data_IF_007573466481
#
_entry.id   IF_007573466481
#
_cell.length_a   1.000
_cell.length_b   1.000
_cell.length_c   1.000
_cell.angle_alpha   90.00
_cell.angle_beta   90.00
_cell.angle_gamma   90.00
#
_symmetry.space_group_name_H-M   'P 1'
#
loop_
_entity.id
_entity.type
_entity.pdbx_description
1 polymer ?
#
# COMPACT_ATOMS: atom_id res chain seq x y z
N UNK A 1 8.76 7.25 -15.16
CA UNK A 1 9.80 5.81 -15.19
C UNK A 1 9.14 5.15 -16.54
N UNK A 2 8.39 5.01 -16.88
CA UNK A 2 6.96 4.64 -18.02
C UNK A 2 6.44 5.96 -18.84
N UNK A 3 5.62 5.56 -20.12
CA UNK A 3 5.20 6.65 -20.55
C UNK A 3 3.65 6.78 -19.98
N UNK A 4 3.47 5.81 -19.31
CA UNK A 4 2.03 5.52 -18.34
C UNK A 4 1.91 5.01 -17.07
N UNK A 5 2.13 3.78 -17.07
CA UNK A 5 2.34 2.80 -15.68
C UNK A 5 2.99 2.32 -16.02
N UNK A 6 3.76 1.97 -14.44
CA UNK A 6 5.18 1.29 -14.62
C UNK A 6 5.16 -0.39 -15.04
N UNK A 7 3.91 -1.00 -14.70
CA UNK A 7 3.67 -2.17 -15.49
C UNK A 7 2.30 -2.13 -15.97
N UNK A 8 2.19 -3.52 -16.43
CA UNK A 8 0.32 -3.52 -16.66
C UNK A 8 0.10 -5.23 -16.67
N UNK A 9 -0.96 -5.56 -17.34
CA UNK A 9 -1.85 -6.78 -17.43
C UNK A 9 -0.76 -7.56 -18.46
N UNK A 10 -0.74 -6.66 -19.35
CA UNK A 10 0.52 -7.64 -20.95
C UNK A 10 1.88 -7.38 -20.11
N UNK A 11 2.45 -6.51 -19.80
CA UNK A 11 3.92 -5.84 -18.79
C UNK A 11 4.15 -6.38 -17.75
N UNK A 12 3.85 -7.69 -16.97
CA UNK A 12 3.62 -7.56 -15.46
C UNK A 12 4.81 -7.59 -14.84
N UNK A 13 6.06 -7.55 -15.64
CA UNK A 13 7.87 -7.39 -14.81
C UNK A 13 8.29 -6.06 -15.04
N UNK A 14 8.59 -5.52 -14.02
CA UNK A 14 9.44 -4.38 -14.20
C UNK A 14 10.27 -4.26 -15.19
N UNK A 15 10.59 -3.26 -15.97
CA UNK A 15 11.14 -3.11 -17.08
C UNK A 15 13.17 -2.90 -16.12
N UNK A 16 13.99 -3.21 -16.75
CA UNK A 16 15.93 -2.99 -15.79
C UNK A 16 15.63 -2.04 -15.48
N UNK A 17 15.08 -0.82 -16.21
CA UNK A 17 15.26 0.92 -15.88
C UNK A 17 14.09 1.30 -14.64
N UNK A 18 13.39 0.46 -14.57
CA UNK A 18 12.13 0.96 -13.80
C UNK A 18 12.36 0.69 -12.02
N UNK A 19 12.22 1.56 -11.05
CA UNK A 19 12.27 1.14 -10.06
C UNK A 19 11.45 0.63 -9.26
N UNK A 20 11.66 -0.20 -8.31
CA UNK A 20 10.58 -0.92 -7.33
C UNK A 20 10.15 0.29 -6.43
N UNK A 21 9.38 -0.23 -5.62
CA UNK A 21 8.34 1.21 -4.63
C UNK A 21 9.31 1.09 -3.83
N UNK A 22 9.91 0.09 -3.25
CA UNK A 22 11.01 0.46 -2.04
C UNK A 22 12.34 1.12 -2.66
N UNK A 23 12.94 1.20 -3.87
CA UNK A 23 13.56 2.08 -4.32
C UNK A 23 13.42 3.23 -4.56
N UNK A 24 12.11 3.70 -4.63
CA UNK A 24 11.30 4.96 -5.45
C UNK A 24 11.13 5.46 -3.37
N UNK A 25 10.70 4.82 -2.57
CA UNK A 25 10.01 5.61 -1.21
C UNK A 25 11.61 5.56 -0.18
N UNK A 26 12.85 5.05 -1.12
CA UNK A 26 14.08 5.24 -0.42
C UNK A 26 14.80 6.47 -0.81
N UNK A 27 14.54 6.58 -2.45
CA UNK A 27 15.18 7.87 -2.88
C UNK A 27 13.87 9.48 -2.32
N UNK A 28 12.36 9.45 -1.89
CA UNK A 28 12.19 10.32 -1.50
C UNK A 28 12.28 10.66 -0.30
N UNK A 29 12.90 9.54 0.71
CA UNK A 29 12.95 9.77 2.14
C UNK A 29 14.81 10.41 2.42
N UNK A 30 15.42 10.00 1.48
CA UNK A 30 16.95 10.98 1.23
C UNK A 30 16.71 11.75 0.69
N UNK A 31 15.69 12.11 -0.36
CA UNK A 31 15.53 13.90 -0.91
C UNK A 31 14.75 14.40 0.35
N UNK A 32 13.94 14.14 0.95
CA UNK A 32 13.77 15.21 2.20
C UNK A 32 14.38 15.28 3.32
N UNK A 33 15.19 14.31 3.68
CA UNK A 33 16.05 14.76 4.76
C UNK A 33 17.50 15.75 4.08
N UNK A 34 17.34 16.00 2.81
CA UNK A 34 18.08 17.47 2.36
C UNK A 34 17.09 18.44 2.55
N UNK A 35 15.89 17.94 2.63
CA UNK A 35 14.86 19.44 2.71
C UNK A 35 14.83 19.59 4.12
N UNK A 36 14.98 18.73 4.85
CA UNK A 36 15.28 19.12 6.92
C UNK A 36 16.46 19.40 6.94
N UNK A 37 17.70 19.18 6.36
CA UNK A 37 19.25 20.38 6.73
C UNK A 37 18.54 21.07 6.22
N UNK A 38 17.93 21.51 5.30
CA UNK A 38 17.43 23.05 4.92
C UNK A 38 16.46 23.40 5.79
N UNK A 39 16.14 23.34 6.53
CA UNK A 39 14.90 24.00 7.73
C UNK A 39 13.45 23.21 7.37
N UNK A 40 13.26 22.40 7.02
CA UNK A 40 12.36 21.72 7.12
C UNK A 40 11.91 20.96 8.35
N UNK A 41 10.67 20.93 8.56
CA UNK A 41 10.22 20.05 10.08
C UNK A 41 10.75 19.20 10.10
N UNK A 42 9.85 17.99 8.93
CA UNK A 42 9.79 17.17 8.49
C UNK A 42 9.51 16.68 7.03
N UNK A 43 8.56 16.03 6.88
CA UNK A 43 8.27 15.49 5.32
C UNK A 43 7.09 14.49 5.92
N UNK A 44 6.11 14.08 4.43
CA UNK A 44 5.15 13.38 4.56
C UNK A 44 5.28 12.93 3.18
N UNK A 45 5.26 11.72 3.08
CA UNK A 45 5.44 10.44 1.86
C UNK A 45 4.36 9.73 1.80
N UNK A 46 3.28 9.73 0.90
CA UNK A 46 2.42 8.89 0.29
C UNK A 46 3.15 7.63 -0.96
N UNK A 47 3.19 6.99 -0.68
CA UNK A 47 3.82 5.62 -1.56
C UNK A 47 2.23 4.52 -1.55
N UNK A 48 2.45 4.32 -3.01
CA UNK A 48 1.44 3.78 -3.66
C UNK A 48 1.94 2.46 -4.47
N UNK A 49 0.94 1.50 -4.21
CA UNK A 49 1.04 -0.15 -5.15
C UNK A 49 0.03 -0.36 -5.63
N UNK A 50 -0.12 1.10 -6.73
CA UNK A 50 -1.91 0.52 -7.75
C UNK A 50 -1.99 0.22 -8.52
N UNK A 51 -1.16 -0.92 -8.92
CA UNK A 51 -1.34 -2.38 -9.87
C UNK A 51 -1.86 -3.63 -9.27
N UNK A 52 -1.86 -3.61 -7.83
CA UNK A 52 -2.67 -4.39 -7.33
C UNK A 52 -4.00 -4.24 -7.57
N UNK A 53 -4.52 -2.87 -7.36
CA UNK A 53 -6.23 -3.26 -7.84
C UNK A 53 -6.29 -3.83 -9.63
N UNK A 54 -5.06 -3.28 -10.23
CA UNK A 54 -5.42 -3.94 -11.36
C UNK A 54 -4.78 -4.86 -12.01
N UNK A 55 -4.59 -5.66 -11.28
CA UNK A 55 -4.52 -7.17 -11.04
C UNK A 55 -5.89 -7.66 -10.71
N UNK A 56 -6.37 -7.01 -9.69
CA UNK A 56 -7.87 -7.17 -8.70
C UNK A 56 -8.80 -7.23 -10.17
N UNK A 57 -8.62 -6.08 -11.00
CA UNK A 57 -9.62 -6.47 -12.18
C UNK A 57 -9.16 -7.63 -13.16
N UNK A 58 -8.45 -7.52 -13.34
CA UNK A 58 -7.82 -8.97 -14.00
C UNK A 58 -8.61 -9.84 -13.80
N UNK A 59 -8.80 -10.14 -12.37
CA UNK A 59 -8.61 -11.52 -11.72
C UNK A 59 -8.04 -12.55 -11.79
N UNK A 60 -6.50 -11.71 -11.76
CA UNK A 60 -4.79 -12.54 -12.44
C UNK A 60 -4.32 -12.39 -10.83
N UNK A 61 -4.27 -13.64 -10.71
CA UNK A 61 -3.77 -14.05 -9.10
C UNK A 61 -2.15 -14.04 -9.14
N UNK A 62 -1.69 -14.37 -10.05
CA UNK A 62 0.53 -14.75 -10.35
C UNK A 62 0.33 -12.70 -9.91
N UNK A 63 -0.11 -12.25 -10.88
CA UNK A 63 -0.08 -10.67 -11.11
C UNK A 63 0.13 -10.01 -9.44
N UNK A 64 -1.32 -10.33 -9.28
CA UNK A 64 -1.74 -9.99 -7.38
C UNK A 64 -0.80 -10.01 -6.71
N UNK A 65 -0.43 -11.18 -6.57
CA UNK A 65 0.80 -11.85 -5.67
C UNK A 65 2.04 -10.97 -5.74
N UNK A 66 2.37 -11.22 -7.07
CA UNK A 66 4.04 -10.00 -7.23
C UNK A 66 3.32 -8.60 -7.16
N UNK A 67 2.65 -8.11 -7.44
CA UNK A 67 2.11 -6.74 -6.74
C UNK A 67 1.66 -6.70 -5.30
N UNK A 68 1.34 -7.33 -4.40
CA UNK A 68 1.70 -7.81 -2.85
C UNK A 68 3.01 -7.86 -2.40
N UNK A 69 3.85 -8.68 -3.46
CA UNK A 69 5.23 -8.88 -2.94
C UNK A 69 6.20 -7.44 -2.71
N UNK A 70 6.15 -7.26 -4.15
CA UNK A 70 6.56 -5.51 -4.47
C UNK A 70 6.27 -4.52 -3.10
N UNK A 71 4.56 -4.43 -3.16
CA UNK A 71 4.26 -3.79 -1.73
C UNK A 71 4.62 -4.15 -0.18
N UNK A 72 5.01 -5.65 -0.04
CA UNK A 72 5.54 -5.80 1.23
C UNK A 72 6.77 -4.97 1.51
N UNK A 73 7.57 -5.57 0.23
CA UNK A 73 9.26 -4.93 0.03
C UNK A 73 9.38 -3.37 0.54
N UNK A 74 8.34 -2.64 -0.33
CA UNK A 74 8.13 -1.12 0.36
C UNK A 74 7.84 -0.92 1.82
N UNK A 75 6.99 -1.21 2.48
CA UNK A 75 6.38 -1.71 3.90
C UNK A 75 7.57 -2.32 4.61
N UNK A 76 8.67 -3.34 4.48
CA UNK A 76 9.54 -3.56 5.19
C UNK A 76 10.45 -2.27 5.25
N UNK A 77 10.74 -1.83 3.85
CA UNK A 77 11.85 -0.46 4.26
C UNK A 77 11.23 0.67 5.06
N UNK A 78 9.77 0.64 4.91
CA UNK A 78 9.74 1.45 5.48
C UNK A 78 9.65 1.65 7.21
N UNK A 79 9.20 0.67 7.74
CA UNK A 79 9.15 -0.33 8.84
C UNK A 79 10.42 -0.16 9.52
N UNK A 80 11.52 -0.63 8.87
CA UNK A 80 13.35 -0.52 9.40
C UNK A 80 13.58 1.03 9.42
N UNK A 81 12.90 1.79 8.20
CA UNK A 81 13.33 3.00 8.24
C UNK A 81 12.91 3.86 9.66
N UNK A 82 11.76 3.46 10.36
CA UNK A 82 10.81 3.78 11.49
C UNK A 82 11.78 3.38 12.49
N UNK A 83 11.62 2.67 12.72
CA UNK A 83 12.49 1.58 13.13
C UNK A 83 14.07 2.47 14.15
N UNK A 84 14.29 2.83 13.10
CA UNK A 84 15.73 3.81 13.05
C UNK A 84 15.44 5.24 13.96
N UNK A 85 14.40 5.75 12.96
CA UNK A 85 14.07 6.95 13.43
C UNK A 85 12.46 7.42 14.10
N UNK A 86 13.21 7.07 15.11
CA UNK A 86 11.40 6.79 15.78
C UNK A 86 10.75 8.02 15.91
N UNK A 87 11.06 9.00 15.53
CA UNK A 87 9.95 10.16 14.93
C UNK A 87 9.17 9.61 13.90
N UNK A 88 9.18 8.72 13.40
CA UNK A 88 8.58 8.55 11.93
C UNK A 88 7.16 7.24 12.13
N UNK A 89 6.23 7.79 11.58
CA UNK A 89 4.80 7.07 11.90
C UNK A 89 4.66 6.46 10.78
N UNK A 90 4.63 4.83 10.55
CA UNK A 90 3.90 4.48 9.33
C UNK A 90 2.97 4.47 9.39
N UNK A 91 2.24 4.17 8.30
CA UNK A 91 0.58 3.90 8.00
C UNK A 91 0.15 3.23 6.91
N UNK A 92 -0.08 2.06 6.91
CA UNK A 92 -0.46 0.58 6.12
C UNK A 92 -1.42 0.42 5.91
N UNK A 93 -2.77 0.72 4.27
CA UNK A 93 -3.62 0.97 4.41
C UNK A 93 -4.12 0.48 2.81
N UNK A 94 -5.84 0.56 2.22
CA UNK A 94 -5.91 0.35 1.63
C UNK A 94 -7.39 1.42 1.09
N UNK A 95 -7.38 1.76 -0.29
CA UNK A 95 -8.45 2.76 -0.56
C UNK A 95 -10.04 1.61 -0.75
N UNK A 96 -10.00 0.57 -0.95
CA UNK A 96 -10.92 -0.61 -1.20
C UNK A 96 -10.26 -1.74 -1.63
N UNK A 97 -11.29 -3.05 -1.86
CA UNK A 97 -10.87 -4.16 -2.00
C UNK A 97 -11.03 -4.14 -3.60
N UNK A 98 -10.28 -4.75 -4.02
CA UNK A 98 -10.72 -5.59 -5.86
C UNK A 98 -11.10 -6.68 -6.21
N UNK A 99 -11.38 -7.32 -7.02
CA UNK A 99 -11.79 -8.54 -8.28
C UNK A 99 -12.50 -9.09 -6.47
N UNK A 100 -12.94 -8.96 -5.47
CA UNK A 100 -13.46 -9.94 -4.32
C UNK A 100 -12.52 -11.37 -4.31
N UNK A 101 -11.34 -11.42 -4.08
CA UNK A 101 -10.59 -12.70 -3.78
C UNK A 101 -10.83 -13.77 -2.72
N UNK A 102 -11.21 -15.08 -3.00
CA UNK A 102 -11.74 -16.19 -2.22
C UNK A 102 -10.69 -17.53 -2.14
N UNK A 103 -10.05 -17.84 -1.05
CA UNK A 103 -9.81 -18.81 -1.02
C UNK A 103 -10.89 -20.12 -0.52
N UNK A 104 -11.20 -20.81 -1.62
CA UNK A 104 -12.02 -22.05 -1.39
C UNK A 104 -11.17 -23.36 -1.49
N UNK A 105 -12.00 -24.22 -0.92
CA UNK A 105 -11.38 -25.32 -1.32
C UNK A 105 -11.86 -25.61 -2.69
N UNK A 106 -10.89 -27.40 -3.58
CA UNK A 106 -10.97 -26.87 -4.79
C UNK A 106 -12.40 -27.80 -4.94
N UNK A 107 -12.47 -29.15 -4.08
CA UNK A 107 -13.84 -29.44 -4.16
C UNK A 107 -14.72 -29.05 -2.85
N UNK A 108 -16.02 -28.39 -3.05
CA UNK A 108 -16.58 -28.30 -1.86
C UNK A 108 -17.69 -28.96 -0.88
N UNK A 109 -17.33 -30.39 -1.47
CA UNK A 109 -17.48 -31.37 -0.26
C UNK A 109 -16.64 -32.14 0.20
N UNK A 110 -15.09 -31.70 0.18
CA UNK A 110 -13.97 -32.66 0.45
C UNK A 110 -13.17 -31.19 1.50
N UNK A 111 -13.81 -30.62 2.43
CA UNK A 111 -13.23 -30.32 3.13
C UNK A 111 -12.22 -30.35 4.41
N UNK A 112 -12.02 -31.64 4.11
CA UNK A 112 -10.29 -32.38 5.16
C UNK A 112 -9.09 -32.70 4.03
N UNK A 113 -9.21 -32.17 2.73
CA UNK A 113 -7.89 -32.28 2.24
C UNK A 113 -7.56 -30.86 2.16
N UNK A 114 -6.31 -30.48 2.03
CA UNK A 114 -5.53 -28.91 1.76
C UNK A 114 -5.24 -28.17 0.29
N UNK A 115 -6.31 -28.78 -0.53
CA UNK A 115 -6.67 -28.75 -1.61
C UNK A 115 -7.43 -27.43 -2.45
N UNK A 116 -6.47 -26.35 -2.20
CA UNK A 116 -7.48 -24.76 -2.43
C UNK A 116 -7.64 -24.76 -3.78
N UNK A 117 -8.64 -23.16 -3.93
CA UNK A 117 -8.12 -22.85 -5.58
C UNK A 117 -8.62 -21.28 -4.94
N UNK A 118 -8.18 -20.23 -6.06
CA UNK A 118 -8.43 -19.14 -5.52
C UNK A 118 -8.78 -18.53 -6.57
N UNK A 119 -10.45 -17.97 -6.19
CA UNK A 119 -11.77 -17.33 -7.02
C UNK A 119 -11.71 -15.98 -6.88
N UNK A 120 -12.07 -15.19 -8.08
CA UNK A 120 -12.63 -13.98 -7.44
C UNK A 120 -14.06 -13.75 -7.79
N UNK A 121 -14.76 -12.98 -6.94
CA UNK A 121 -16.58 -12.97 -7.25
C UNK A 121 -17.14 -11.95 -7.90
N UNK A 122 -15.99 -11.17 -8.27
CA UNK A 122 -16.85 -9.23 -8.93
C UNK A 122 -17.03 -9.35 -10.05
N UNK A 123 -16.89 -10.44 -11.01
CA UNK A 123 -16.91 -10.43 -12.23
C UNK A 123 -16.30 -11.66 -12.91
N UNK A 124 -16.76 -11.89 -13.72
CA UNK A 124 -15.67 -12.68 -14.72
C UNK A 124 -14.85 -12.12 -15.93
N UNK A 125 -13.71 -12.21 -16.16
CA UNK A 125 -12.93 -11.57 -17.16
C UNK A 125 -12.39 -10.30 -16.52
N UNK A 126 -13.31 -9.66 -16.56
CA UNK A 126 -13.18 -8.30 -15.44
C UNK A 126 -13.89 -8.28 -14.51
N UNK A 127 -13.54 -7.95 -13.28
CA UNK A 127 -13.94 -7.73 -11.71
C UNK A 127 -13.93 -6.05 -11.35
N UNK A 128 -14.37 -5.87 -10.17
CA UNK A 128 -14.94 -4.63 -9.97
C UNK A 128 -14.43 -4.07 -8.46
N UNK A 129 -14.70 -3.53 -7.42
CA UNK A 129 -14.53 -3.08 -6.29
C UNK A 129 -15.15 -3.92 -5.43
N UNK A 130 -15.28 -4.04 -4.35
CA UNK A 130 -15.84 -4.23 -2.90
C UNK A 130 -15.91 -3.29 -2.04
N UNK A 131 -17.27 -3.63 -1.06
CA UNK A 131 -17.48 -2.84 0.21
C UNK A 131 -16.87 -3.89 1.27
N UNK A 132 -15.89 -4.44 0.90
CA UNK A 132 -15.47 -4.76 2.41
C UNK A 132 -14.31 -4.18 2.82
N UNK A 133 -14.58 -4.08 4.64
CA UNK A 133 -13.79 -3.31 4.94
C UNK A 133 -12.15 -3.43 4.93
N UNK A 134 -11.57 -2.56 4.82
CA UNK A 134 -9.82 -3.08 4.46
C UNK A 134 -9.27 -2.36 5.57
N UNK A 135 -8.11 -3.52 5.57
CA UNK A 135 -7.18 -2.93 6.84
C UNK A 135 -6.41 -2.00 7.33
N UNK A 136 -6.47 -1.60 8.55
CA UNK A 136 -5.32 -0.70 8.53
C UNK A 136 -4.14 -1.03 9.36
N UNK A 137 -2.93 -0.59 9.70
CA UNK A 137 -2.05 -0.83 10.22
C UNK A 137 -1.16 0.22 10.69
N UNK A 138 -0.70 0.49 11.74
CA UNK A 138 -0.04 2.10 11.90
C UNK A 138 1.67 1.53 12.85
N UNK A 139 2.36 1.87 12.46
CA UNK A 139 3.69 1.67 13.84
C UNK A 139 4.57 3.24 13.93
N UNK A 140 4.89 3.64 15.39
CA UNK A 140 5.32 4.74 15.13
C UNK A 140 4.50 5.75 16.32
N UNK A 141 4.74 6.85 16.37
CA UNK A 141 3.89 8.29 17.47
C UNK A 141 3.07 8.18 16.71
N UNK A 142 1.28 7.98 17.60
CA UNK A 142 0.90 8.13 17.19
C UNK A 142 -0.37 7.14 16.44
N UNK A 143 0.53 5.97 16.32
CA UNK A 143 -0.06 4.44 16.03
C UNK A 143 -1.27 4.03 16.61
N UNK A 144 -1.55 4.85 18.13
CA UNK A 144 -2.65 4.50 18.72
C UNK A 144 -4.16 4.80 18.17
N UNK A 145 -3.67 5.92 17.49
CA UNK A 145 -5.10 6.53 16.71
C UNK A 145 -5.80 5.90 15.31
N UNK A 146 -4.69 4.88 15.07
CA UNK A 146 -5.11 3.96 13.78
C UNK A 146 -5.65 2.97 14.34
N UNK A 147 -7.03 2.56 15.33
CA UNK A 147 -7.20 0.98 16.06
C UNK A 147 -8.50 1.34 15.86
N UNK A 148 -9.17 0.33 16.56
CA UNK A 148 -10.74 -0.05 15.95
C UNK A 148 -11.04 0.30 14.73
N UNK A 149 -12.64 0.82 14.69
CA UNK A 149 -13.26 0.72 13.06
C UNK A 149 -13.36 2.06 12.86
N UNK A 150 -12.74 2.49 11.54
CA UNK A 150 -12.46 4.06 11.04
C UNK A 150 -13.32 3.88 9.64
N UNK A 151 -13.67 4.74 9.90
CA UNK A 151 -14.34 5.62 8.34
C UNK A 151 -12.64 6.16 7.31
N UNK A 152 -12.71 5.82 6.41
CA UNK A 152 -11.68 6.48 5.59
C UNK A 152 -11.90 7.97 5.70
N UNK A 153 -12.54 8.56 6.01
CA UNK A 153 -12.43 10.19 6.62
C UNK A 153 -11.38 10.18 7.62
N UNK A 154 -11.62 9.47 8.64
CA UNK A 154 -11.44 9.50 9.49
C UNK A 154 -9.85 9.30 9.85
N UNK A 155 -9.02 8.21 8.87
CA UNK A 155 -7.46 8.22 8.68
C UNK A 155 -7.09 9.46 8.60
N UNK A 156 -7.19 10.39 7.56
CA UNK A 156 -6.81 11.98 7.60
C UNK A 156 -6.56 12.92 8.54
N UNK A 157 -7.79 12.54 9.35
CA UNK A 157 -7.93 13.34 10.67
C UNK A 157 -6.83 13.02 12.27
N UNK A 158 -6.63 11.38 12.00
CA UNK A 158 -5.42 10.79 13.11
C UNK A 158 -4.41 11.30 12.69
N UNK A 159 -4.11 11.05 10.76
CA UNK A 159 -2.71 11.96 10.42
C UNK A 159 -2.20 13.20 10.71
N UNK A 160 -3.51 14.11 10.87
CA UNK A 160 -3.43 15.58 11.47
C UNK A 160 -2.79 15.31 12.78
N UNK A 161 -3.59 14.85 13.63
CA UNK A 161 -3.04 14.59 14.95
C UNK A 161 -1.64 13.88 15.32
N UNK A 162 -1.38 13.35 14.61
CA UNK A 162 -0.13 12.67 15.12
C UNK A 162 1.00 13.25 14.32
N UNK A 163 0.63 14.59 13.59
CA UNK A 163 1.33 14.84 12.65
C UNK A 163 1.79 16.15 13.83
N UNK A 164 0.91 16.97 14.38
CA UNK A 164 0.78 17.81 15.29
C UNK A 164 0.22 19.50 14.37
N UNK A 165 0.13 18.83 13.10
CA UNK A 165 -0.28 20.39 12.13
C UNK A 165 -1.57 21.02 12.30
N UNK A 166 -0.65 22.35 13.41
CA UNK A 166 -2.30 23.32 13.20
C UNK A 166 -2.45 23.60 11.70
N UNK A 167 -1.78 23.90 11.06
CA UNK A 167 -1.99 24.20 9.48
C UNK A 167 -0.33 25.17 9.37
N UNK A 168 0.85 24.52 9.24
CA UNK A 168 1.97 25.24 8.15
C UNK A 168 1.75 24.13 6.71
N UNK A 169 2.40 25.50 6.39
CA UNK A 169 2.15 25.19 4.43
C UNK A 169 3.36 24.26 4.35
N UNK A 170 4.05 24.26 3.35
CA UNK A 170 5.20 23.81 2.22
C UNK A 170 6.54 24.79 2.81
N UNK A 171 7.49 23.79 3.40
CA UNK A 171 8.92 24.52 3.86
C UNK A 171 9.58 24.99 2.47
N UNK A 172 9.01 24.18 1.50
CA UNK A 172 9.89 24.58 -0.04
C UNK A 172 9.14 25.27 -1.03
N UNK A 173 9.92 26.36 -1.07
CA UNK A 173 10.22 28.22 -1.94
C UNK A 173 10.09 27.53 -3.03
#
# INVERSE_FOLDING_TARGET
FADEHLRDENTPENHSTEPSIEKMLEFSVNRSKKFIENGCRGFFIMAEASQVDWAGHGNDFEYLMREMSDLEDGIKWALEFAKKNQDTLVVVTADHETGGLLIEPNDPRKYENLDIKFSFNTGIGRGSHTGVPVPIYAYGPGAENFTGTLDNTDVHKALLAAANQDKSGSCVN
#
